data_IF_837996606031
#
_entry.id   IF_837996606031
#
_cell.length_a   1.000
_cell.length_b   1.000
_cell.length_c   1.000
_cell.angle_alpha   90.00
_cell.angle_beta   90.00
_cell.angle_gamma   90.00
#
_symmetry.space_group_name_H-M   'P 1'
#
loop_
_entity.id
_entity.type
_entity.pdbx_description
1 polymer ?
#
# COMPACT_ATOMS: atom_id res chain seq x y z
N UNK A 1 -8.86 -14.80 -1.82
CA UNK A 1 -9.78 -14.26 -1.80
C UNK A 1 -10.48 -12.76 -1.04
N UNK A 2 -10.64 -11.85 -1.60
CA UNK A 2 -11.04 -10.43 -1.07
C UNK A 2 -12.05 -10.84 0.49
N UNK A 3 -12.08 -11.60 0.34
CA UNK A 3 -12.73 -11.95 2.91
C UNK A 3 -11.40 -12.71 2.83
N UNK A 4 -10.11 -13.07 2.83
CA UNK A 4 -9.15 -13.11 3.38
C UNK A 4 -8.67 -12.17 3.98
N UNK A 5 -9.07 -11.14 3.38
CA UNK A 5 -8.67 -9.69 4.25
C UNK A 5 -9.20 -9.11 5.52
N UNK A 6 -10.29 -9.83 5.65
CA UNK A 6 -11.29 -9.48 6.86
C UNK A 6 -10.32 -10.96 8.03
N UNK A 7 -9.44 -11.23 7.75
CA UNK A 7 -8.96 -12.35 8.63
C UNK A 7 -7.42 -11.55 9.11
N UNK A 8 -6.84 -10.46 8.21
CA UNK A 8 -5.82 -9.88 8.66
C UNK A 8 -5.80 -9.03 10.29
N UNK A 9 -5.08 -9.72 11.00
CA UNK A 9 -4.81 -8.93 12.21
C UNK A 9 -3.16 -9.18 12.69
N UNK A 10 -2.99 -7.56 12.73
CA UNK A 10 -1.37 -7.29 12.79
C UNK A 10 -1.05 -5.85 13.08
N UNK A 11 -0.11 -5.24 14.31
CA UNK A 11 -0.19 -3.86 14.21
C UNK A 11 0.22 -2.93 13.54
N UNK A 12 0.95 -3.55 12.63
CA UNK A 12 0.81 -2.68 11.47
C UNK A 12 -0.18 -2.96 9.92
N UNK A 13 -0.83 -3.49 10.36
CA UNK A 13 -1.72 -3.47 8.88
C UNK A 13 -3.20 -2.93 9.31
N UNK A 14 -3.82 -2.02 8.05
CA UNK A 14 -4.95 -1.43 8.39
C UNK A 14 -6.10 -2.95 8.30
N UNK A 15 -6.43 -2.87 9.82
CA UNK A 15 -7.81 -3.38 10.15
C UNK A 15 -9.20 -3.71 9.03
N UNK A 16 -9.11 -4.51 8.14
CA UNK A 16 -10.74 -4.98 7.17
C UNK A 16 -11.80 -4.84 8.77
N UNK A 17 -12.77 -4.03 8.44
CA UNK A 17 -14.25 -4.37 9.22
C UNK A 17 -14.89 -5.19 8.53
N UNK A 18 -14.90 -4.42 7.13
CA UNK A 18 -16.37 -5.00 6.80
C UNK A 18 -16.18 -4.91 5.06
N UNK A 19 -16.95 -5.79 4.43
CA UNK A 19 -16.55 -5.82 2.64
C UNK A 19 -18.08 -6.49 1.92
N UNK A 20 -18.63 -5.16 1.47
CA UNK A 20 -19.98 -5.82 0.44
C UNK A 20 -19.53 -5.63 -0.61
N UNK A 21 -20.99 -5.90 -1.42
CA UNK A 21 -20.86 -5.39 -2.99
C UNK A 21 -21.83 -4.78 -2.93
N UNK A 22 -22.01 -3.43 -3.56
CA UNK A 22 -23.36 -2.16 -4.09
C UNK A 22 -23.48 -2.39 -5.60
N UNK A 23 -24.76 -2.22 -5.97
CA UNK A 23 -25.49 -1.69 -7.34
C UNK A 23 -25.59 -0.37 -7.18
N UNK A 24 -24.72 0.42 -8.44
CA UNK A 24 -24.96 1.80 -8.61
C UNK A 24 -26.11 1.84 -10.41
N UNK A 25 -27.30 1.88 -9.93
CA UNK A 25 -28.45 1.84 -11.04
C UNK A 25 -27.56 3.37 -11.62
N UNK A 26 -27.35 4.43 -11.71
CA UNK A 26 -26.83 5.66 -11.97
C UNK A 26 -26.05 5.26 -13.04
N UNK A 27 -25.01 4.46 -12.70
CA UNK A 27 -23.55 4.11 -14.01
C UNK A 27 -23.82 2.70 -13.90
N UNK A 28 -25.03 1.97 -13.94
CA UNK A 28 -25.31 0.36 -14.08
C UNK A 28 -24.25 -0.29 -13.82
N UNK A 29 -23.27 -0.13 -12.30
CA UNK A 29 -22.09 -1.35 -12.20
C UNK A 29 -22.16 -1.48 -10.73
N UNK A 30 -21.49 -2.55 -10.68
CA UNK A 30 -21.33 -3.17 -9.22
C UNK A 30 -20.25 -2.23 -8.47
N UNK A 31 -20.30 -2.36 -6.99
CA UNK A 31 -19.22 -1.60 -6.58
C UNK A 31 -18.90 -2.65 -5.08
N UNK A 32 -17.64 -2.67 -5.21
CA UNK A 32 -16.78 -3.30 -3.95
C UNK A 32 -16.39 -2.08 -3.25
N UNK A 33 -17.38 -1.88 -1.67
CA UNK A 33 -17.22 -0.78 -0.53
C UNK A 33 -16.05 -2.13 0.53
N UNK A 34 -15.30 -1.23 0.78
CA UNK A 34 -14.15 -1.73 1.74
C UNK A 34 -14.42 -0.88 2.89
N UNK A 35 -14.96 -1.21 4.38
CA UNK A 35 -14.57 -0.62 6.16
C UNK A 35 -13.57 -0.56 6.62
N UNK A 36 -12.28 0.03 6.49
CA UNK A 36 -11.43 0.00 7.09
C UNK A 36 -11.20 0.95 8.36
N UNK A 37 -10.35 0.50 9.09
CA UNK A 37 -9.57 1.29 10.01
C UNK A 37 -9.29 3.11 9.68
N UNK A 38 -9.74 3.84 9.96
CA UNK A 38 -9.30 4.87 10.06
C UNK A 38 -8.20 5.66 10.55
N UNK A 39 -7.28 6.28 10.01
CA UNK A 39 -6.39 6.79 10.69
C UNK A 39 -6.20 8.68 10.72
N UNK A 40 -6.20 9.22 11.74
CA UNK A 40 -6.86 10.73 11.65
C UNK A 40 -5.74 11.92 11.41
N UNK A 41 -3.93 10.93 11.08
CA UNK A 41 -3.28 11.73 11.24
C UNK A 41 -2.09 11.89 9.28
N UNK A 42 -2.96 11.05 8.26
CA UNK A 42 -2.71 10.98 6.96
C UNK A 42 -1.87 9.70 6.51
N UNK A 43 -1.43 10.06 5.59
CA UNK A 43 -0.48 9.09 4.82
C UNK A 43 1.00 9.44 5.18
N UNK A 44 1.90 8.61 4.54
CA UNK A 44 3.23 8.68 4.26
C UNK A 44 3.69 10.27 3.50
N UNK A 45 2.99 9.57 2.24
CA UNK A 45 2.80 10.57 0.87
C UNK A 45 2.61 12.26 1.62
N UNK A 46 1.97 12.26 2.12
CA UNK A 46 1.55 13.82 3.13
C UNK A 46 2.90 14.16 3.96
N UNK A 47 3.46 13.33 4.63
CA UNK A 47 4.26 13.95 5.29
C UNK A 47 6.05 13.71 4.63
N UNK A 48 6.10 12.91 3.37
CA UNK A 48 7.23 13.14 3.05
C UNK A 48 7.34 14.64 2.20
N UNK A 49 6.02 14.84 1.52
CA UNK A 49 5.73 15.98 0.89
C UNK A 49 5.98 17.34 1.99
N UNK A 50 5.43 17.68 2.94
CA UNK A 50 5.27 18.40 4.25
C UNK A 50 7.04 18.68 4.61
N UNK A 51 7.72 17.27 4.71
CA UNK A 51 8.87 17.60 4.76
C UNK A 51 9.54 18.15 3.85
N UNK A 52 9.91 17.70 2.69
CA UNK A 52 10.21 18.53 1.63
C UNK A 52 10.31 19.75 1.35
N UNK A 53 8.81 20.30 1.66
CA UNK A 53 8.87 21.62 1.48
C UNK A 53 8.80 22.55 2.66
N UNK A 54 9.57 22.00 3.96
CA UNK A 54 10.07 22.71 5.11
C UNK A 54 11.65 22.49 4.82
N UNK A 55 12.17 22.20 4.13
CA UNK A 55 13.92 21.30 3.72
C UNK A 55 14.24 20.77 5.20
N UNK A 56 13.19 19.75 5.32
CA UNK A 56 13.40 19.20 6.68
C UNK A 56 13.73 17.71 6.48
N UNK A 57 14.18 17.30 7.23
CA UNK A 57 14.56 15.42 7.42
C UNK A 57 14.28 14.70 8.32
N UNK A 58 13.45 13.47 7.51
CA UNK A 58 13.38 12.64 8.51
C UNK A 58 14.46 11.90 8.73
N UNK A 59 14.26 11.97 10.34
CA UNK A 59 15.25 11.26 11.32
C UNK A 59 15.33 9.88 11.33
N UNK A 60 16.87 9.69 11.44
CA UNK A 60 17.32 8.18 10.77
C UNK A 60 16.32 7.42 12.41
N UNK A 61 16.12 7.61 12.83
CA UNK A 61 15.50 7.22 14.04
C UNK A 61 13.55 6.52 13.74
N UNK A 62 13.42 7.68 12.75
CA UNK A 62 11.84 7.23 12.51
C UNK A 62 12.22 6.41 11.34
N UNK A 63 13.20 6.57 10.29
CA UNK A 63 13.39 5.84 9.21
C UNK A 63 13.63 4.39 9.93
N UNK A 64 14.93 4.01 10.66
CA UNK A 64 14.33 2.59 10.86
C UNK A 64 13.22 2.22 11.66
N UNK A 65 12.42 2.65 12.58
CA UNK A 65 11.22 2.40 12.98
C UNK A 65 10.21 1.66 12.04
N UNK A 66 10.25 2.63 10.76
CA UNK A 66 9.20 2.73 9.46
C UNK A 66 9.84 1.38 8.90
N UNK A 67 10.86 1.12 8.56
CA UNK A 67 11.48 -0.12 8.18
C UNK A 67 11.42 -1.54 8.27
N UNK A 68 11.33 -1.56 10.01
CA UNK A 68 11.07 -2.55 11.01
C UNK A 68 9.87 -2.95 10.86
N UNK A 69 8.65 -1.54 11.04
CA UNK A 69 7.25 -2.17 11.27
C UNK A 69 6.84 -3.15 10.08
N UNK A 70 7.10 -1.93 8.51
CA UNK A 70 7.26 -2.37 7.28
C UNK A 70 7.34 -4.01 6.79
N UNK A 71 8.42 -4.31 7.24
CA UNK A 71 8.98 -5.47 7.17
C UNK A 71 8.68 -6.51 8.20
N UNK A 72 8.10 -6.37 8.70
CA UNK A 72 7.19 -7.12 9.65
C UNK A 72 5.99 -7.84 9.57
N UNK A 73 5.38 -6.28 8.51
CA UNK A 73 4.13 -6.03 7.99
C UNK A 73 4.06 -7.01 6.92
N UNK A 74 4.79 -7.09 6.25
CA UNK A 74 5.06 -7.99 4.91
C UNK A 74 5.44 -9.06 5.01
N UNK A 75 6.41 -9.46 5.89
CA UNK A 75 6.17 -10.73 6.29
C UNK A 75 4.66 -11.39 6.57
N UNK A 76 4.20 -10.81 7.71
CA UNK A 76 2.58 -11.48 8.12
C UNK A 76 1.80 -11.75 7.23
N UNK A 77 2.32 -10.68 5.78
CA UNK A 77 0.97 -11.23 4.62
C UNK A 77 1.74 -12.11 3.81
N UNK A 78 2.92 -12.08 3.64
CA UNK A 78 3.57 -13.21 2.70
C UNK A 78 3.71 -14.43 3.28
N UNK A 79 3.13 -14.94 4.46
CA UNK A 79 3.48 -16.16 5.32
C UNK A 79 1.76 -16.23 4.78
N UNK A 80 0.53 -15.42 4.65
CA UNK A 80 -0.80 -15.93 4.56
C UNK A 80 -0.80 -16.21 2.51
N UNK A 81 0.32 -15.56 1.75
CA UNK A 81 0.19 -16.08 0.60
C UNK A 81 -0.53 -14.82 -0.30
N UNK A 82 -0.29 -13.22 0.62
CA UNK A 82 -1.12 -12.31 0.06
C UNK A 82 0.21 -11.51 -0.17
N UNK A 83 0.28 -10.61 -1.43
CA UNK A 83 1.40 -9.51 -1.61
C UNK A 83 0.33 -8.74 -1.93
N UNK A 84 1.54 -7.20 -1.78
CA UNK A 84 0.57 -6.24 -1.18
C UNK A 84 0.35 -5.90 -2.90
N UNK A 85 1.22 -5.57 -3.74
CA UNK A 85 1.57 -4.92 -5.19
C UNK A 85 0.80 -4.03 -5.71
N UNK A 86 0.73 -2.90 -4.40
CA UNK A 86 0.68 -1.47 -4.68
C UNK A 86 0.76 -0.50 -3.44
N UNK A 87 2.45 -1.43 -3.23
CA UNK A 87 3.29 -0.64 -1.81
C UNK A 87 3.62 0.99 -2.23
N UNK A 88 3.11 1.80 -1.77
CA UNK A 88 3.28 3.06 -1.95
C UNK A 88 3.40 4.48 -1.25
N UNK A 89 3.85 4.90 -0.55
CA UNK A 89 3.64 6.49 0.18
C UNK A 89 2.14 6.43 0.74
N UNK A 90 1.37 6.73 -0.44
CA UNK A 90 -0.09 7.16 -0.09
C UNK A 90 -0.60 5.66 0.40
N UNK A 91 -0.30 5.02 0.64
CA UNK A 91 -1.01 3.73 0.73
C UNK A 91 -0.19 3.20 2.32
N UNK A 92 0.45 3.72 3.15
CA UNK A 92 0.98 3.70 4.11
C UNK A 92 0.52 5.04 5.24
N UNK A 93 -0.55 4.48 5.86
CA UNK A 93 -0.65 5.21 7.22
C UNK A 93 0.33 5.64 8.26
N UNK A 94 0.13 7.08 8.62
CA UNK A 94 0.74 7.55 10.04
C UNK A 94 -0.20 7.31 10.49
N UNK A 95 0.04 6.63 12.36
CA UNK A 95 -0.51 6.30 13.20
C UNK A 95 0.04 7.28 14.31
N UNK A 96 1.37 7.80 14.28
CA UNK A 96 1.89 8.41 15.13
C UNK A 96 3.25 8.98 14.80
N UNK A 97 3.98 9.58 15.42
CA UNK A 97 5.50 10.28 15.86
C UNK A 97 5.87 8.90 14.69
N UNK A 98 6.53 7.81 15.11
CA UNK A 98 7.21 6.73 14.42
C UNK A 98 6.31 5.65 14.42
N UNK A 99 5.50 5.52 13.89
CA UNK A 99 4.27 4.69 13.86
C UNK A 99 3.35 4.09 12.64
N UNK A 100 3.75 3.13 11.72
CA UNK A 100 2.84 3.32 10.34
C UNK A 100 1.98 2.21 10.71
N UNK A 101 1.10 1.83 9.31
CA UNK A 101 0.28 0.99 9.33
C UNK A 101 0.16 0.83 7.35
N UNK A 102 0.06 -0.52 7.27
CA UNK A 102 0.08 -0.71 5.88
C UNK A 102 -1.51 -0.32 5.03
N UNK A 103 -1.94 0.05 3.95
CA UNK A 103 -3.10 0.14 4.08
C UNK A 103 -3.21 -0.34 2.46
N UNK A 104 -4.60 0.08 1.92
CA UNK A 104 -4.86 -0.46 0.45
C UNK A 104 -4.56 -1.49 -0.43
N UNK A 105 -4.69 -2.75 0.84
CA UNK A 105 -4.44 -4.32 -0.16
C UNK A 105 -5.88 -4.25 -1.16
N UNK A 106 -6.14 -3.37 -1.78
CA UNK A 106 -7.41 -2.76 -2.39
C UNK A 106 -7.14 -3.41 -3.99
N UNK A 107 -8.07 -3.09 -4.97
CA UNK A 107 -7.89 -3.81 -6.16
C UNK A 107 -6.70 -4.44 -7.18
N UNK A 108 -5.95 -4.12 -6.63
CA UNK A 108 -4.25 -4.68 -7.33
C UNK A 108 -3.94 -5.86 -6.33
N UNK A 109 -4.01 -5.96 -5.24
CA UNK A 109 -3.62 -7.39 -4.81
C UNK A 109 -4.68 -8.51 -4.59
N UNK A 110 -5.85 -7.65 -5.71
CA UNK A 110 -7.27 -8.91 -6.00
C UNK A 110 -7.05 -9.24 -7.23
N UNK A 111 -6.46 -8.36 -7.92
CA UNK A 111 -6.50 -8.71 -9.79
C UNK A 111 -5.93 -9.73 -10.17
N UNK A 112 -6.54 -10.33 -10.90
CA UNK A 112 -5.89 -11.69 -11.63
C UNK A 112 -6.11 -11.86 -12.70
N UNK A 113 -6.61 -10.66 -13.86
CA UNK A 113 -6.87 -10.41 -15.09
C UNK A 113 -5.71 -9.35 -15.57
N UNK A 114 -4.76 -10.39 -16.35
CA UNK A 114 -3.55 -9.98 -16.78
C UNK A 114 -3.71 -8.05 -17.62
N UNK A 115 -4.97 -8.42 -18.46
CA UNK A 115 -5.45 -7.60 -20.12
C UNK A 115 -5.26 -5.88 -19.17
N UNK A 116 -6.32 -6.34 -17.96
CA UNK A 116 -7.25 -5.17 -17.18
C UNK A 116 -5.70 -4.34 -16.49
N UNK A 117 -4.65 -5.32 -15.80
CA UNK A 117 -3.47 -4.75 -15.65
C UNK A 117 -2.55 -3.83 -16.38
N UNK A 118 -2.78 -4.61 -17.35
CA UNK A 118 -1.54 -3.81 -18.16
C UNK A 118 -2.26 -2.26 -19.06
N UNK A 119 -3.62 -2.00 -19.23
CA UNK A 119 -4.46 -1.31 -19.21
C UNK A 119 -4.11 -0.21 -18.34
N UNK A 120 -3.54 -0.40 -16.91
CA UNK A 120 -3.85 0.48 -16.16
C UNK A 120 -2.69 1.02 -16.00
N UNK A 121 -1.56 0.37 -15.72
CA UNK A 121 -0.27 0.18 -15.54
C UNK A 121 0.13 1.43 -16.85
N UNK A 122 -0.07 1.40 -18.10
CA UNK A 122 -0.08 2.49 -19.31
C UNK A 122 -0.77 3.70 -18.76
N UNK A 123 -2.35 4.07 -18.59
CA UNK A 123 -2.68 5.09 -17.74
C UNK A 123 -2.05 5.46 -16.39
N UNK A 124 -1.68 4.95 -15.73
CA UNK A 124 -1.20 5.80 -14.48
C UNK A 124 0.48 5.98 -14.49
N UNK A 125 0.64 6.76 -14.87
CA UNK A 125 2.05 7.60 -15.16
C UNK A 125 3.03 7.62 -13.82
N UNK A 126 2.42 7.79 -12.91
CA UNK A 126 2.34 7.94 -11.19
C UNK A 126 2.54 6.83 -10.25
N UNK A 127 2.26 5.72 -11.04
CA UNK A 127 2.27 4.15 -10.14
C UNK A 127 3.27 3.67 -10.48
N UNK A 128 4.21 4.00 -11.63
CA UNK A 128 5.32 3.11 -12.09
C UNK A 128 6.89 3.60 -11.03
N UNK A 129 6.74 4.62 -10.08
CA UNK A 129 8.10 5.21 -9.29
C UNK A 129 8.03 3.86 -8.28
N UNK A 130 7.04 3.11 -7.51
CA UNK A 130 7.29 2.61 -6.60
C UNK A 130 7.67 0.77 -7.13
N UNK A 131 6.64 0.66 -8.46
CA UNK A 131 7.01 -0.28 -9.04
C UNK A 131 8.13 -1.08 -9.16
N UNK A 132 7.96 -2.76 -8.91
CA UNK A 132 9.63 -3.75 -9.37
C UNK A 132 8.88 -3.69 -10.82
N UNK A 133 10.41 -3.58 -11.46
CA UNK A 133 10.56 -4.12 -12.92
C UNK A 133 9.54 -5.16 -13.57
N UNK A 134 9.62 -6.44 -12.71
CA UNK A 134 8.98 -7.72 -12.96
C UNK A 134 7.30 -7.50 -13.54
N UNK A 135 6.67 -5.87 -12.74
CA UNK A 135 5.25 -6.29 -12.79
C UNK A 135 5.11 -5.79 -13.57
N UNK A 136 6.04 -5.36 -14.88
CA UNK A 136 5.35 -4.56 -16.15
C UNK A 136 5.35 -6.05 -17.09
N UNK A 137 5.46 -6.75 -16.94
CA UNK A 137 5.16 -8.55 -17.01
C UNK A 137 4.54 -9.33 -16.69
N UNK A 138 3.08 -8.76 -15.71
CA UNK A 138 2.50 -9.24 -14.53
C UNK A 138 2.69 -10.49 -13.82
N UNK A 139 4.07 -10.08 -13.65
CA UNK A 139 4.69 -10.86 -13.11
C UNK A 139 4.94 -10.29 -11.09
N UNK A 140 4.63 -10.86 -10.01
CA UNK A 140 4.41 -10.64 -8.95
C UNK A 140 5.05 -11.87 -8.10
N UNK A 141 5.61 -11.07 -6.93
CA UNK A 141 5.87 -12.30 -6.28
C UNK A 141 6.33 -11.17 -4.41
N UNK A 142 7.04 -11.94 -3.50
CA UNK A 142 6.69 -11.42 -2.13
C UNK A 142 8.34 -10.63 -2.70
N UNK A 143 9.30 -10.83 -3.30
CA UNK A 143 10.31 -9.62 -3.77
C UNK A 143 10.14 -8.71 -4.76
N UNK A 144 8.76 -8.65 -5.40
CA UNK A 144 8.23 -7.12 -5.53
C UNK A 144 7.78 -6.36 -4.53
N UNK A 145 7.35 -6.47 -3.70
CA UNK A 145 7.10 -5.81 -2.71
C UNK A 145 7.89 -5.49 -1.89
N UNK A 146 9.22 -6.27 -1.62
CA UNK A 146 10.31 -6.09 -1.26
C UNK A 146 11.22 -4.29 -2.05
N UNK A 147 11.10 -4.69 -3.31
CA UNK A 147 11.42 -3.71 -4.25
C UNK A 147 10.55 -1.94 -4.01
N UNK A 148 9.79 -2.70 -3.94
CA UNK A 148 8.78 -1.37 -3.53
C UNK A 148 9.12 -0.50 -2.47
N UNK A 149 9.08 -1.48 -1.11
CA UNK A 149 9.67 -0.55 -0.16
C UNK A 149 10.99 0.06 0.36
N UNK A 150 12.12 -0.68 -0.82
CA UNK A 150 12.90 0.31 -1.19
C UNK A 150 12.97 1.21 -1.96
N UNK A 151 11.81 1.26 -2.49
CA UNK A 151 12.09 3.04 -3.21
C UNK A 151 10.94 3.84 -2.47
N UNK A 152 10.35 3.54 -1.60
CA UNK A 152 9.81 4.30 -0.07
C UNK A 152 10.57 5.02 0.74
N UNK A 153 11.62 3.93 0.73
CA UNK A 153 12.77 4.03 1.92
C UNK A 153 13.53 4.88 1.18
N UNK A 154 13.60 4.79 -0.01
CA UNK A 154 14.65 6.26 -0.71
C UNK A 154 14.34 7.18 -0.43
N UNK A 155 12.75 7.05 -0.92
CA UNK A 155 11.91 8.70 -0.88
C UNK A 155 11.77 9.35 0.39
N UNK A 156 11.81 8.79 1.27
CA UNK A 156 11.74 9.06 2.98
C UNK A 156 13.27 9.39 2.95
N UNK A 157 14.18 9.26 3.32
CA UNK A 157 15.48 9.11 3.03
C UNK A 157 16.21 10.80 2.23
N UNK A 158 15.31 10.71 1.21
CA UNK A 158 15.79 11.90 -0.16
C UNK A 158 15.35 13.40 0.15
N UNK A 159 14.18 13.18 1.77
CA UNK A 159 13.44 14.44 1.96
C UNK A 159 14.51 15.74 2.47
#
# INVERSE_FOLDING_TARGET
QAKDLLKLHHSNICSYKELFVTWNNEVSSLFLCLVMQHSGQGDLSALIKEKRQKSEKITDRVVQRFLGQMVDALFYIHKQNIWHRNLKPSNILVTGEASFMLSDFSTETLMKDELKWKIRVEEGRYFKSWMAPETFGFSFSEKSDIWSLGCVLLDMMSC
#
